data_IF_890146177576
#
_entry.id   IF_890146177576
#
_cell.length_a   1.000
_cell.length_b   1.000
_cell.length_c   1.000
_cell.angle_alpha   90.00
_cell.angle_beta   90.00
_cell.angle_gamma   90.00
#
_symmetry.space_group_name_H-M   'P 1'
#
loop_
_entity.id
_entity.type
_entity.pdbx_description
1 polymer ?
#
# COMPACT_ATOMS: atom_id res chain seq x y z
N UNK A 1 -53.58 50.94 9.29
CA UNK A 1 -53.49 50.94 7.57
C UNK A 1 -51.86 50.54 7.60
N UNK A 2 -51.58 49.50 6.98
CA UNK A 2 -50.06 49.37 6.32
C UNK A 2 -48.69 49.55 6.99
N UNK A 3 -48.22 48.84 7.62
CA UNK A 3 -46.64 48.84 8.22
C UNK A 3 -46.27 47.47 7.95
N UNK A 4 -45.69 47.18 7.16
CA UNK A 4 -45.71 45.86 6.45
C UNK A 4 -45.33 46.15 4.91
N UNK A 5 -44.35 46.36 4.44
CA UNK A 5 -43.81 46.55 3.03
C UNK A 5 -42.33 47.19 3.13
N UNK A 6 -41.30 46.30 3.27
CA UNK A 6 -40.09 46.02 3.78
C UNK A 6 -39.50 44.32 3.61
N UNK A 7 -38.83 44.08 2.63
CA UNK A 7 -37.93 42.72 2.41
C UNK A 7 -38.79 41.61 2.33
N UNK A 8 -39.47 41.66 0.74
CA UNK A 8 -39.98 40.41 0.13
C UNK A 8 -38.68 40.22 -0.98
N UNK A 9 -37.10 40.12 -0.59
CA UNK A 9 -36.21 40.03 -1.46
C UNK A 9 -35.19 39.09 -1.23
N UNK A 10 -35.98 38.05 -1.04
CA UNK A 10 -35.17 36.30 -0.73
C UNK A 10 -35.64 36.02 -1.99
N UNK A 11 -34.89 36.11 -2.81
CA UNK A 11 -34.63 35.03 -4.31
C UNK A 11 -35.39 33.63 -3.83
N UNK A 12 -36.21 33.22 -4.20
CA UNK A 12 -36.63 32.17 -3.97
C UNK A 12 -35.90 31.39 -4.89
N UNK A 13 -34.90 30.64 -4.16
CA UNK A 13 -33.71 29.56 -4.96
C UNK A 13 -34.97 28.33 -5.58
N UNK A 14 -34.99 28.73 -6.89
CA UNK A 14 -35.33 27.74 -7.64
C UNK A 14 -35.00 26.12 -7.14
N UNK A 15 -35.71 25.09 -7.75
CA UNK A 15 -35.20 23.91 -7.47
C UNK A 15 -33.83 22.97 -7.83
N UNK A 16 -33.44 23.67 -9.12
CA UNK A 16 -32.75 23.21 -10.03
C UNK A 16 -31.40 24.38 -9.19
N UNK A 17 -31.51 25.18 -8.41
CA UNK A 17 -30.43 26.14 -8.03
C UNK A 17 -30.09 25.62 -6.84
N UNK A 18 -31.21 25.12 -6.37
CA UNK A 18 -30.95 24.34 -5.12
C UNK A 18 -30.38 23.12 -5.24
N UNK A 19 -30.75 22.41 -6.13
CA UNK A 19 -29.95 21.17 -5.92
C UNK A 19 -28.71 21.17 -6.58
N UNK A 20 -27.94 22.20 -7.47
CA UNK A 20 -26.22 22.79 -8.09
C UNK A 20 -25.80 23.49 -6.71
N UNK A 21 -26.78 24.18 -5.76
CA UNK A 21 -25.88 24.44 -4.83
C UNK A 21 -25.71 22.92 -3.87
N UNK A 22 -26.51 22.48 -3.43
CA UNK A 22 -26.42 20.89 -2.98
C UNK A 22 -25.22 20.21 -3.39
N UNK A 23 -24.87 20.14 -4.89
CA UNK A 23 -23.79 19.47 -5.52
C UNK A 23 -22.44 19.91 -5.70
N UNK A 24 -22.39 21.77 -5.95
CA UNK A 24 -21.68 22.67 -5.24
C UNK A 24 -20.73 22.33 -4.39
N UNK A 25 -21.14 22.24 -2.90
CA UNK A 25 -21.31 22.32 -1.54
C UNK A 25 -20.81 20.64 -1.51
N UNK A 26 -21.42 19.52 -1.89
CA UNK A 26 -21.11 18.46 -1.41
C UNK A 26 -19.94 17.94 -2.38
N UNK A 27 -19.53 18.30 -3.69
CA UNK A 27 -18.02 18.50 -4.73
C UNK A 27 -17.10 19.22 -3.86
N UNK A 28 -17.59 20.51 -3.63
CA UNK A 28 -15.91 21.36 -2.67
C UNK A 28 -16.27 20.58 -1.29
N UNK A 29 -16.85 19.81 -0.57
CA UNK A 29 -16.50 19.17 0.80
C UNK A 29 -15.51 18.09 0.36
N UNK A 30 -16.14 17.30 -0.82
CA UNK A 30 -15.48 16.22 -1.20
C UNK A 30 -14.20 16.27 -1.36
N UNK A 31 -13.71 17.49 -1.98
CA UNK A 31 -12.23 18.23 -2.48
C UNK A 31 -11.21 18.09 -1.55
N UNK A 32 -11.84 18.97 -0.24
CA UNK A 32 -11.36 19.17 0.64
C UNK A 32 -10.95 17.99 1.85
N UNK A 33 -12.44 17.31 2.47
CA UNK A 33 -12.40 16.36 3.26
C UNK A 33 -11.56 14.95 2.77
N UNK A 34 -11.68 14.13 1.72
CA UNK A 34 -10.96 13.25 1.16
C UNK A 34 -9.51 12.78 1.34
N UNK A 35 -9.20 14.05 1.06
CA UNK A 35 -7.00 14.20 0.90
C UNK A 35 -7.01 13.76 2.39
N UNK A 36 -7.74 14.66 3.32
CA UNK A 36 -7.38 14.48 4.76
C UNK A 36 -8.19 13.47 5.36
N UNK A 37 -8.71 12.61 5.11
CA UNK A 37 -9.51 11.18 5.06
C UNK A 37 -8.46 10.40 5.57
N UNK A 38 -8.35 10.43 4.33
CA UNK A 38 -6.70 9.85 3.29
C UNK A 38 -5.92 9.47 4.95
N UNK A 39 -5.19 10.81 4.05
CA UNK A 39 -3.60 11.35 5.55
C UNK A 39 -4.29 11.00 6.95
N UNK A 40 -5.21 11.10 7.80
CA UNK A 40 -5.38 10.57 8.84
C UNK A 40 -5.75 9.01 9.00
N UNK A 41 -5.80 8.40 8.11
CA UNK A 41 -6.10 7.08 7.76
C UNK A 41 -4.62 6.62 7.86
N UNK A 42 -4.03 7.16 7.14
CA UNK A 42 -2.66 6.37 6.94
C UNK A 42 -1.58 6.89 8.06
N UNK A 43 -2.15 7.77 8.53
CA UNK A 43 -0.78 7.88 9.86
C UNK A 43 -1.48 7.00 10.76
N UNK A 44 -2.56 6.70 11.05
CA UNK A 44 -3.43 5.82 12.16
C UNK A 44 -2.79 4.65 11.98
N UNK A 45 -2.55 3.80 10.65
CA UNK A 45 -2.23 2.33 10.35
C UNK A 45 -0.83 2.78 10.48
N UNK A 46 -0.35 3.99 9.99
CA UNK A 46 1.87 3.57 10.21
C UNK A 46 1.71 3.48 11.87
N UNK A 47 1.07 4.34 12.26
CA UNK A 47 1.47 4.21 13.90
C UNK A 47 1.19 2.31 14.50
N UNK A 48 0.39 2.02 14.07
CA UNK A 48 0.03 0.70 14.90
C UNK A 48 1.19 -0.05 14.32
N UNK A 49 1.74 -0.09 13.38
CA UNK A 49 2.80 -0.68 12.74
C UNK A 49 4.45 -0.11 13.03
N UNK A 50 4.33 0.94 13.53
CA UNK A 50 5.63 1.38 14.34
C UNK A 50 5.60 1.19 15.84
N UNK A 51 4.27 1.35 16.54
CA UNK A 51 4.05 0.53 17.57
C UNK A 51 4.35 -1.07 17.78
N UNK A 52 4.40 -1.81 16.90
CA UNK A 52 4.14 -3.09 16.54
C UNK A 52 6.20 -2.57 16.51
N UNK A 53 6.93 -2.27 15.73
CA UNK A 53 8.04 -1.94 15.43
C UNK A 53 8.85 -1.81 17.18
N UNK A 54 8.52 -1.00 17.49
CA UNK A 54 9.07 -0.25 18.81
C UNK A 54 8.76 -1.66 20.10
N UNK A 55 7.90 -2.70 19.52
CA UNK A 55 7.82 -3.98 20.78
C UNK A 55 8.90 -4.63 20.52
N UNK A 56 8.82 -4.95 18.97
CA UNK A 56 9.62 -5.85 18.53
C UNK A 56 11.25 -5.62 18.36
N UNK A 57 11.69 -4.47 18.59
CA UNK A 57 13.01 -4.04 18.47
C UNK A 57 13.51 -3.74 19.95
N UNK A 58 12.62 -3.46 20.78
CA UNK A 58 12.97 -2.70 22.46
C UNK A 58 13.30 -1.43 22.01
N UNK A 59 12.75 -0.49 21.36
CA UNK A 59 12.91 0.87 21.40
C UNK A 59 12.23 1.61 22.74
N UNK A 60 12.97 2.67 23.33
CA UNK A 60 12.96 3.48 23.88
C UNK A 60 11.28 4.13 23.62
N UNK A 61 10.61 4.90 24.64
CA UNK A 61 10.08 5.86 24.42
C UNK A 61 10.17 7.16 23.92
N UNK A 62 11.72 7.62 23.83
CA UNK A 62 12.04 8.83 23.33
C UNK A 62 12.33 8.22 21.59
N UNK A 63 12.90 6.87 21.15
CA UNK A 63 13.32 6.70 19.86
C UNK A 63 11.81 6.21 19.17
N UNK A 64 11.23 5.85 20.05
CA UNK A 64 9.35 5.42 19.08
C UNK A 64 9.45 6.80 18.99
N UNK A 65 8.85 8.12 19.92
CA UNK A 65 8.65 9.17 19.57
C UNK A 65 8.86 9.57 18.79
N UNK A 66 10.82 10.04 18.89
CA UNK A 66 11.06 10.73 17.51
C UNK A 66 10.99 9.89 16.21
N UNK A 67 10.96 8.74 16.06
CA UNK A 67 10.59 8.13 14.32
C UNK A 67 9.23 8.28 13.94
N UNK A 68 8.25 8.75 14.99
CA UNK A 68 7.03 8.91 14.95
C UNK A 68 6.87 10.32 14.62
N UNK A 69 7.20 10.86 15.36
CA UNK A 69 7.52 12.69 14.51
C UNK A 69 8.01 12.67 13.16
N UNK A 70 9.35 12.03 13.00
CA UNK A 70 9.79 12.10 11.59
C UNK A 70 9.16 11.97 10.29
N UNK A 71 8.22 10.12 11.13
CA UNK A 71 7.25 9.94 9.73
C UNK A 71 6.28 10.61 9.71
N UNK A 72 5.62 11.51 10.71
CA UNK A 72 4.73 12.67 10.99
C UNK A 72 4.81 13.27 9.65
N UNK A 73 6.14 14.25 9.85
CA UNK A 73 6.96 15.33 9.27
C UNK A 73 6.91 14.85 7.72
N UNK A 74 7.45 13.39 7.28
CA UNK A 74 7.26 13.00 6.11
C UNK A 74 6.06 13.16 5.35
N UNK A 75 5.17 12.41 6.00
CA UNK A 75 3.78 12.66 5.85
C UNK A 75 3.47 13.97 5.31
N UNK A 76 3.36 14.75 5.73
CA UNK A 76 2.88 16.24 5.64
C UNK A 76 3.69 16.97 4.41
N UNK A 77 5.09 16.37 4.19
CA UNK A 77 5.50 17.13 3.35
C UNK A 77 5.84 16.51 1.68
N UNK A 78 5.61 14.91 1.60
CA UNK A 78 5.43 14.48 0.34
C UNK A 78 4.78 13.39 0.19
N UNK A 79 3.23 13.42 1.26
CA UNK A 79 1.84 12.74 1.66
C UNK A 79 2.19 11.24 1.74
N UNK A 80 3.33 10.82 2.16
CA UNK A 80 3.50 9.70 2.56
C UNK A 80 4.87 9.71 3.57
N UNK A 81 5.54 8.47 3.80
CA UNK A 81 6.53 8.06 4.93
C UNK A 81 7.53 6.40 3.77
N UNK A 82 8.16 6.47 3.89
CA UNK A 82 9.69 5.78 3.95
C UNK A 82 10.09 4.93 4.49
N UNK A 83 9.93 3.60 4.55
CA UNK A 83 10.26 2.74 5.43
C UNK A 83 12.01 2.32 5.68
N UNK A 84 13.09 2.58 6.91
CA UNK A 84 14.74 1.99 6.64
C UNK A 84 14.51 0.85 5.77
N UNK A 85 15.38 0.06 5.60
CA UNK A 85 15.68 -1.09 5.19
C UNK A 85 15.52 -2.15 6.92
N UNK A 86 15.87 -1.54 7.70
CA UNK A 86 15.30 -2.45 9.05
C UNK A 86 14.23 -2.75 9.50
N UNK A 87 13.33 -1.60 9.52
CA UNK A 87 12.04 -1.68 9.59
C UNK A 87 11.19 -2.45 8.16
N UNK A 88 12.03 -2.41 6.81
CA UNK A 88 11.10 -3.25 5.62
C UNK A 88 11.61 -4.80 6.19
N UNK A 89 12.99 -5.12 7.09
CA UNK A 89 13.06 -6.20 6.79
C UNK A 89 12.46 -6.95 7.64
N UNK A 90 12.13 -5.96 9.35
CA UNK A 90 11.43 -6.69 10.57
C UNK A 90 9.81 -6.51 10.16
N UNK A 91 9.33 -6.03 8.58
CA UNK A 91 8.01 -5.78 8.20
C UNK A 91 7.69 -7.00 7.24
N UNK A 92 8.63 -7.35 6.51
CA UNK A 92 8.19 -8.63 5.62
C UNK A 92 8.61 -9.61 6.39
N UNK A 93 8.92 -9.82 7.67
CA UNK A 93 8.94 -11.41 8.72
C UNK A 93 7.99 -11.27 9.17
N UNK A 94 7.48 -10.15 9.89
CA UNK A 94 6.20 -10.10 10.73
C UNK A 94 4.89 -10.32 9.72
N UNK A 95 4.91 -9.98 8.17
CA UNK A 95 3.98 -10.07 7.61
C UNK A 95 3.96 -11.47 6.76
N UNK A 96 4.95 -12.21 6.96
CA UNK A 96 5.38 -13.49 6.86
C UNK A 96 4.63 -14.52 8.23
N UNK A 97 5.41 -14.17 9.40
CA UNK A 97 4.45 -14.68 11.01
C UNK A 97 3.12 -14.83 11.05
N UNK A 98 2.16 -13.62 10.68
CA UNK A 98 1.07 -13.11 10.46
C UNK A 98 0.35 -14.02 9.81
N UNK A 99 0.73 -14.52 8.72
CA UNK A 99 0.18 -15.15 7.60
C UNK A 99 -0.58 -16.30 8.04
N UNK A 100 -2.26 -15.99 8.37
CA UNK A 100 -2.30 -17.32 8.98
C UNK A 100 -2.68 -18.22 8.22
N UNK A 101 -2.69 -18.76 6.87
CA UNK A 101 -2.85 -19.59 6.01
C UNK A 101 -1.53 -20.23 5.61
N UNK A 102 -0.58 -19.75 5.79
CA UNK A 102 0.92 -20.26 5.90
C UNK A 102 1.43 -21.14 7.22
N UNK A 103 1.52 -22.88 6.79
CA UNK A 103 1.94 -23.93 7.58
C UNK A 103 3.39 -23.70 7.84
N UNK A 104 4.26 -22.95 7.13
CA UNK A 104 5.75 -23.14 6.93
C UNK A 104 6.49 -21.23 7.77
N UNK A 105 5.19 -21.20 8.34
CA UNK A 105 5.78 -19.90 9.45
C UNK A 105 6.84 -19.69 10.89
N UNK A 106 7.10 -21.12 11.33
CA UNK A 106 7.94 -21.32 11.65
C UNK A 106 9.18 -20.93 11.81
N UNK A 107 9.83 -20.34 10.20
CA UNK A 107 10.54 -20.16 9.86
C UNK A 107 10.75 -18.89 9.41
N UNK A 108 10.20 -17.97 10.17
CA UNK A 108 9.97 -16.76 9.76
C UNK A 108 10.99 -15.43 9.88
N UNK A 109 12.08 -15.77 11.06
CA UNK A 109 12.86 -14.68 11.14
C UNK A 109 14.15 -15.50 10.12
N UNK A 110 14.03 -16.68 9.58
CA UNK A 110 15.00 -17.07 8.34
C UNK A 110 15.01 -16.70 7.32
N UNK A 111 14.04 -15.54 6.79
CA UNK A 111 13.19 -14.99 5.80
C UNK A 111 14.86 -13.82 5.05
N UNK A 112 15.16 -14.06 3.78
CA UNK A 112 16.17 -13.12 3.64
C UNK A 112 15.35 -11.90 2.58
N UNK A 113 15.46 -10.83 3.24
CA UNK A 113 15.11 -9.49 2.86
C UNK A 113 15.42 -8.70 1.28
N UNK A 114 15.29 -8.47 0.75
CA UNK A 114 16.24 -8.11 -0.57
C UNK A 114 15.49 -6.30 -0.89
N UNK A 115 16.15 -5.55 -0.37
CA UNK A 115 15.57 -4.22 -0.60
C UNK A 115 15.78 -3.35 -2.01
N UNK A 116 14.48 -3.76 -3.18
CA UNK A 116 14.58 -3.34 -4.47
C UNK A 116 14.24 -2.32 -4.85
N UNK A 117 13.81 -1.80 -3.87
CA UNK A 117 12.57 0.10 -4.08
C UNK A 117 13.38 0.82 -4.56
N UNK A 118 14.95 0.71 -5.01
CA UNK A 118 15.49 2.13 -6.14
C UNK A 118 15.33 1.12 -7.54
N UNK A 119 15.48 0.18 -7.98
CA UNK A 119 14.79 -0.51 -8.99
C UNK A 119 13.29 0.16 -9.89
N UNK A 120 13.48 0.66 -11.33
CA UNK A 120 12.12 1.60 -11.90
C UNK A 120 12.18 0.67 -13.27
N UNK A 121 12.73 0.02 -13.66
CA UNK A 121 12.65 -0.81 -14.98
C UNK A 121 12.26 -1.98 -14.70
N UNK A 122 11.13 -2.34 -15.69
CA UNK A 122 11.23 -3.44 -15.94
C UNK A 122 11.98 -4.74 -16.05
N UNK A 123 13.00 -4.23 -16.97
CA UNK A 123 14.36 -5.15 -17.34
C UNK A 123 14.91 -5.30 -16.00
N UNK A 124 14.85 -3.98 -15.44
CA UNK A 124 15.70 -4.43 -13.85
C UNK A 124 14.66 -5.88 -12.68
N UNK A 125 13.21 -4.70 -12.50
CA UNK A 125 13.00 -5.91 -12.16
C UNK A 125 13.00 -7.63 -12.58
N UNK A 126 12.78 -7.70 -13.96
CA UNK A 126 13.29 -9.36 -14.55
C UNK A 126 14.52 -10.00 -13.95
N UNK A 127 15.83 -9.01 -14.12
CA UNK A 127 17.15 -9.67 -13.31
C UNK A 127 17.02 -9.59 -12.11
N UNK A 128 16.06 -9.13 -11.34
CA UNK A 128 16.22 -9.18 -9.94
C UNK A 128 15.52 -10.29 -9.16
N UNK A 129 14.41 -10.82 -10.47
CA UNK A 129 13.66 -12.16 -10.23
C UNK A 129 14.90 -13.30 -10.48
N UNK A 130 15.39 -13.38 -11.82
CA UNK A 130 16.14 -14.38 -11.67
C UNK A 130 17.12 -14.63 -10.73
N UNK A 131 17.84 -13.23 -9.85
CA UNK A 131 18.71 -13.00 -8.76
C UNK A 131 17.71 -14.03 -7.59
N UNK A 132 16.61 -13.13 -7.13
CA UNK A 132 15.98 -14.36 -6.73
C UNK A 132 15.90 -16.23 -6.56
N UNK A 133 15.70 -15.99 -7.69
CA UNK A 133 15.01 -17.81 -7.63
C UNK A 133 16.67 -18.21 -7.81
N UNK A 134 17.65 -17.89 -8.08
CA UNK A 134 19.52 -18.42 -7.83
C UNK A 134 19.59 -18.06 -6.35
N UNK A 135 19.20 -17.44 -5.31
CA UNK A 135 19.60 -17.25 -4.15
C UNK A 135 18.41 -18.43 -3.26
N UNK A 136 17.42 -18.42 -3.88
CA UNK A 136 15.91 -18.73 -3.55
C UNK A 136 16.87 -20.90 -3.37
N UNK A 137 17.18 -21.09 -4.86
CA UNK A 137 17.14 -22.32 -5.35
C UNK A 137 18.42 -23.07 -4.87
N UNK A 138 19.58 -22.21 -5.67
CA UNK A 138 20.86 -22.53 -5.96
C UNK A 138 22.06 -23.04 -4.76
N UNK A 139 21.52 -22.71 -3.31
CA UNK A 139 21.65 -23.26 -2.50
C UNK A 139 22.03 -24.42 -1.81
N UNK A 140 22.43 -25.27 -1.04
CA UNK A 140 22.86 -26.34 -0.63
C UNK A 140 21.16 -27.19 0.21
N UNK A 141 20.24 -25.72 0.28
CA UNK A 141 19.17 -25.82 0.82
C UNK A 141 17.70 -24.97 0.23
N UNK A 142 16.56 -25.56 0.36
CA UNK A 142 15.99 -24.10 -0.52
C UNK A 142 15.86 -23.19 0.74
N UNK A 143 16.22 -21.63 0.12
CA UNK A 143 16.34 -20.63 1.08
C UNK A 143 14.93 -19.82 0.62
N UNK A 144 14.37 -19.50 1.90
CA UNK A 144 13.39 -18.70 1.77
C UNK A 144 13.88 -16.82 1.96
N UNK A 145 13.38 -16.09 0.24
CA UNK A 145 13.26 -15.11 -0.18
C UNK A 145 12.19 -14.48 -0.21
N UNK A 146 12.55 -13.28 0.16
CA UNK A 146 11.25 -12.30 -0.50
C UNK A 146 12.37 -10.75 -0.56
N UNK A 147 11.88 -10.44 -2.19
CA UNK A 147 12.12 -9.43 -2.73
C UNK A 147 11.36 -8.27 -2.61
N UNK A 148 11.86 -6.97 -2.38
CA UNK A 148 10.76 -5.70 -2.16
C UNK A 148 11.36 -4.12 -3.50
N UNK A 149 10.10 -4.94 -4.40
CA UNK A 149 10.28 -3.42 -4.92
C UNK A 149 9.41 -2.02 -5.03
N UNK A 150 9.68 -0.91 -5.41
CA UNK A 150 9.27 0.27 -5.01
C UNK A 150 7.70 0.03 -4.47
N UNK A 151 7.05 0.88 -3.18
CA UNK A 151 5.41 0.86 -3.22
C UNK A 151 5.06 2.00 -4.19
N UNK A 152 3.91 2.00 -4.95
CA UNK A 152 2.84 2.51 -5.04
C UNK A 152 3.22 3.95 -4.93
N UNK A 153 2.80 4.95 -5.97
CA UNK A 153 2.92 6.30 -6.23
C UNK A 153 1.69 6.97 -5.48
N UNK A 154 1.35 7.89 -4.86
CA UNK A 154 0.15 8.44 -4.64
C UNK A 154 -0.56 8.83 -5.85
N UNK A 155 -0.12 9.28 -6.63
CA UNK A 155 -1.06 9.47 -8.04
C UNK A 155 -0.61 8.23 -9.07
N UNK A 156 0.03 7.13 -8.82
CA UNK A 156 -0.12 5.78 -9.36
C UNK A 156 -1.70 5.32 -9.47
N UNK A 157 -2.42 4.96 -10.28
CA UNK A 157 -3.45 3.86 -10.06
C UNK A 157 -2.66 2.42 -9.90
N UNK A 158 -1.72 2.05 -9.64
CA UNK A 158 -0.87 1.02 -9.45
C UNK A 158 0.43 1.17 -9.79
N UNK A 159 1.26 0.60 -8.28
CA UNK A 159 2.46 0.47 -8.37
C UNK A 159 2.92 -0.99 -9.44
N UNK A 160 4.58 -1.10 -9.29
CA UNK A 160 5.14 -1.91 -10.36
C UNK A 160 4.17 -3.64 -9.38
N UNK A 161 4.12 -4.25 -10.78
CA UNK A 161 2.99 -5.57 -10.28
C UNK A 161 3.81 -7.08 -11.11
N UNK A 162 3.94 -7.94 -10.47
CA UNK A 162 3.85 -8.99 -11.55
C UNK A 162 2.26 -9.40 -11.64
N UNK A 163 2.26 -10.01 -13.63
CA UNK A 163 0.70 -10.60 -13.68
C UNK A 163 0.52 -11.76 -13.57
N UNK A 164 1.78 -13.06 -13.27
CA UNK A 164 1.46 -14.22 -12.76
C UNK A 164 1.49 -14.34 -11.22
N UNK A 165 0.96 -15.47 -11.25
CA UNK A 165 0.37 -15.77 -9.50
C UNK A 165 1.51 -16.26 -8.95
N UNK A 166 2.70 -17.01 -10.02
CA UNK A 166 3.83 -16.98 -9.37
C UNK A 166 4.85 -17.27 -10.64
N UNK A 167 5.90 -17.11 -9.76
CA UNK A 167 7.40 -16.99 -10.63
C UNK A 167 7.44 -17.55 -11.72
N UNK A 168 7.62 -19.16 -10.94
CA UNK A 168 7.37 -20.15 -11.76
C UNK A 168 5.88 -20.77 -12.06
N UNK A 169 5.35 -20.97 -13.23
CA UNK A 169 4.05 -22.08 -13.31
C UNK A 169 4.57 -22.67 -14.67
N UNK A 170 3.55 -24.18 -14.69
CA UNK A 170 3.32 -24.24 -15.99
C UNK A 170 2.74 -23.32 -16.69
N UNK A 171 2.45 -23.61 -18.31
CA UNK A 171 1.46 -22.77 -18.91
C UNK A 171 0.14 -23.77 -19.32
N UNK A 172 -1.30 -23.59 -19.58
CA UNK A 172 -2.35 -24.80 -20.60
C UNK A 172 -2.57 -24.00 -21.82
N UNK A 173 -2.94 -24.98 -22.46
CA UNK A 173 -3.45 -24.51 -24.06
C UNK A 173 -4.46 -25.58 -24.48
N UNK A 174 -5.50 -24.79 -24.49
CA UNK A 174 -6.56 -25.47 -25.25
C UNK A 174 -6.62 -25.73 -26.24
N UNK A 175 -6.29 -27.24 -26.51
CA UNK A 175 -6.79 -27.86 -28.04
C UNK A 175 -8.13 -27.49 -29.02
N UNK A 176 -8.18 -27.85 -30.24
CA UNK A 176 -9.03 -27.26 -31.38
C UNK A 176 -10.44 -28.70 -30.74
N UNK A 177 -10.09 -29.72 -29.92
CA UNK A 177 -11.45 -30.57 -29.49
C UNK A 177 -11.72 -30.70 -28.17
N UNK A 178 -11.05 -29.26 -27.88
CA UNK A 178 -11.48 -28.76 -26.10
C UNK A 178 -10.36 -29.17 -25.27
N UNK A 179 -9.79 -30.18 -25.60
CA UNK A 179 -9.05 -30.30 -24.71
C UNK A 179 -8.05 -29.76 -23.82
N UNK A 180 -7.58 -29.46 -22.69
CA UNK A 180 -6.48 -28.30 -22.67
C UNK A 180 -5.05 -29.72 -22.77
N UNK A 181 -4.26 -29.06 -22.72
CA UNK A 181 -2.99 -29.79 -22.39
C UNK A 181 -1.63 -28.71 -21.36
N UNK A 182 -1.89 -29.01 -20.23
CA UNK A 182 -1.07 -28.64 -19.13
C UNK A 182 -1.49 -28.26 -18.10
N UNK A 183 -0.99 -27.55 -17.10
CA UNK A 183 -1.84 -26.80 -15.74
C UNK A 183 -3.06 -25.85 -16.18
N UNK A 184 -4.07 -26.22 -16.11
CA UNK A 184 -5.65 -25.44 -16.50
C UNK A 184 -6.01 -24.35 -15.08
N UNK A 185 -5.16 -24.35 -14.19
CA UNK A 185 -5.31 -23.38 -13.11
C UNK A 185 -5.29 -22.10 -13.06
#
# INVERSE_FOLDING_TARGET
MHLFAAMDGLVRMDDDLTHAWQWIYAHAALLIMRPIAVEERRLHEAQLVFKQFAKELGWTDTEYNARITRMKWEVQNTGTYTHTSEELELGARLAWRNSAKCIGRIAWNTLLVRDMRHIKTEQGMFNEVLEHLKLATCQPSIQSVMTIFRPKGLNEKWGPRFWNSQIVRYAAYRQDDGFILGDPD
#
